data_IF_140954799616
#
_entry.id   IF_140954799616
#
_cell.length_a   1.000
_cell.length_b   1.000
_cell.length_c   1.000
_cell.angle_alpha   90.00
_cell.angle_beta   90.00
_cell.angle_gamma   90.00
#
_symmetry.space_group_name_H-M   'P 1'
#
loop_
_entity.id
_entity.type
_entity.pdbx_description
1 polymer ?
#
# COMPACT_ATOMS: atom_id res chain seq x y z
N UNK A 1 1.47 -2.34 -17.89
CA UNK A 1 1.35 -1.61 -19.01
C UNK A 1 1.71 0.13 -18.20
N UNK A 2 2.57 0.90 -18.96
CA UNK A 2 2.68 2.10 -18.46
C UNK A 2 2.28 3.07 -19.39
N UNK A 3 1.28 4.83 -19.15
CA UNK A 3 1.19 5.56 -20.22
C UNK A 3 2.75 6.74 -20.10
N UNK A 4 2.78 7.04 -20.73
CA UNK A 4 3.70 8.30 -20.80
C UNK A 4 3.63 9.33 -21.64
N UNK A 5 3.61 10.43 -21.17
CA UNK A 5 3.29 12.12 -21.34
C UNK A 5 4.64 12.37 -22.62
N UNK A 6 4.17 12.92 -23.98
CA UNK A 6 5.06 13.50 -24.62
C UNK A 6 6.43 13.81 -23.93
N UNK A 7 6.32 14.66 -23.19
CA UNK A 7 7.34 15.46 -22.60
C UNK A 7 8.20 14.62 -21.75
N UNK A 8 7.76 13.32 -21.21
CA UNK A 8 8.24 12.64 -20.47
C UNK A 8 9.10 11.34 -21.32
N UNK A 9 8.70 11.15 -22.47
CA UNK A 9 8.77 9.95 -23.20
C UNK A 9 10.11 10.14 -24.03
N UNK A 10 10.43 11.27 -24.32
CA UNK A 10 11.60 12.01 -25.86
C UNK A 10 12.99 10.83 -25.47
N UNK A 11 13.48 10.93 -24.38
CA UNK A 11 14.26 9.43 -23.74
C UNK A 11 14.18 8.00 -24.52
N UNK A 12 13.45 7.43 -24.02
CA UNK A 12 12.71 6.17 -25.23
C UNK A 12 13.10 6.38 -27.03
N UNK A 13 12.52 7.88 -27.16
CA UNK A 13 13.08 8.22 -28.72
C UNK A 13 14.00 7.28 -29.16
N UNK A 14 15.38 8.34 -28.44
CA UNK A 14 16.74 8.09 -28.72
C UNK A 14 17.02 6.66 -28.20
N UNK A 15 16.91 5.77 -27.37
CA UNK A 15 16.79 4.68 -27.08
C UNK A 15 15.89 3.46 -26.47
N UNK A 16 15.75 3.10 -27.78
CA UNK A 16 15.04 1.83 -27.71
C UNK A 16 15.07 1.19 -27.20
N UNK A 17 16.13 0.57 -26.40
CA UNK A 17 16.77 -0.29 -25.34
C UNK A 17 16.62 0.16 -23.63
N UNK A 18 16.46 1.50 -23.73
CA UNK A 18 16.06 1.93 -22.46
C UNK A 18 15.03 1.66 -21.47
N UNK A 19 14.23 0.14 -22.15
CA UNK A 19 13.28 -0.21 -21.89
C UNK A 19 12.62 -1.52 -22.06
N UNK A 20 13.03 -2.41 -21.54
CA UNK A 20 12.86 -4.26 -22.18
C UNK A 20 12.32 -4.60 -21.11
N UNK A 21 11.02 -5.28 -21.53
CA UNK A 21 10.35 -5.87 -20.63
C UNK A 21 9.86 -7.16 -21.32
N UNK A 22 10.37 -8.13 -20.88
CA UNK A 22 10.51 -9.80 -21.61
C UNK A 22 9.07 -10.34 -21.81
N UNK A 23 7.87 -10.17 -20.97
CA UNK A 23 6.50 -10.10 -20.82
C UNK A 23 5.79 -8.82 -21.50
N UNK A 24 6.36 -7.80 -22.01
CA UNK A 24 5.77 -6.74 -21.97
C UNK A 24 4.94 -6.77 -23.35
N UNK A 25 3.72 -6.81 -23.22
CA UNK A 25 2.73 -6.98 -24.66
C UNK A 25 2.32 -8.59 -24.64
N UNK A 26 2.86 -9.64 -23.58
CA UNK A 26 2.40 -10.77 -24.06
C UNK A 26 0.49 -10.50 -23.69
N UNK A 27 0.08 -11.42 -24.49
CA UNK A 27 -1.33 -12.13 -25.00
C UNK A 27 -2.31 -11.84 -23.72
N UNK A 28 -1.26 -12.88 -22.81
CA UNK A 28 -2.70 -13.48 -21.44
C UNK A 28 -2.15 -12.14 -20.46
N UNK A 29 -0.75 -11.71 -20.57
CA UNK A 29 -1.10 -10.37 -19.62
C UNK A 29 -1.76 -8.70 -20.08
N UNK A 30 -1.69 -8.99 -21.62
CA UNK A 30 -2.92 -7.34 -22.26
C UNK A 30 -4.17 -7.66 -21.29
N UNK A 31 -4.63 -9.21 -21.87
CA UNK A 31 -6.25 -9.54 -21.71
C UNK A 31 -6.40 -9.68 -20.08
N UNK A 32 -5.82 -9.75 -18.78
CA UNK A 32 -5.97 -9.60 -17.79
C UNK A 32 -5.91 -8.20 -17.20
N UNK A 33 -4.88 -7.84 -18.08
CA UNK A 33 -5.05 -5.81 -17.54
C UNK A 33 -6.50 -5.10 -17.97
N UNK A 34 -6.84 -5.58 -19.20
CA UNK A 34 -7.99 -5.07 -19.80
C UNK A 34 -9.23 -5.34 -19.11
N UNK A 35 -8.93 -6.62 -18.38
CA UNK A 35 -9.82 -6.99 -17.43
C UNK A 35 -10.16 -6.18 -16.07
N UNK A 36 -8.78 -6.17 -16.11
CA UNK A 36 -8.66 -5.12 -14.62
C UNK A 36 -8.78 -3.73 -14.74
N UNK A 37 -8.85 -3.20 -15.84
CA UNK A 37 -9.18 -1.62 -16.33
C UNK A 37 -10.67 -1.60 -16.31
N UNK A 38 -11.61 -2.69 -16.59
CA UNK A 38 -12.99 -2.31 -16.64
C UNK A 38 -13.98 -2.44 -15.53
N UNK A 39 -12.84 -3.43 -14.89
CA UNK A 39 -13.34 -3.66 -13.51
C UNK A 39 -13.28 -2.29 -12.92
N UNK A 40 -12.33 -1.58 -12.55
CA UNK A 40 -11.75 -0.63 -11.89
C UNK A 40 -12.28 0.76 -12.69
N UNK A 41 -12.80 1.01 -13.28
CA UNK A 41 -12.84 2.27 -14.18
C UNK A 41 -14.50 2.11 -13.70
N UNK A 42 -14.98 0.63 -13.46
CA UNK A 42 -16.68 0.73 -13.06
C UNK A 42 -16.50 2.19 -11.96
N UNK A 43 -17.98 3.10 -12.11
CA UNK A 43 -18.64 4.12 -11.81
C UNK A 43 -18.32 3.98 -10.18
N UNK A 44 -18.98 2.74 -9.72
CA UNK A 44 -19.09 2.38 -8.15
C UNK A 44 -17.44 2.08 -7.80
N UNK A 45 -16.71 1.45 -8.30
CA UNK A 45 -15.52 1.57 -7.61
C UNK A 45 -14.40 2.69 -7.06
N UNK A 46 -14.44 3.97 -7.30
CA UNK A 46 -13.55 4.79 -7.04
C UNK A 46 -14.71 5.44 -5.72
N UNK A 47 -15.50 5.85 -5.53
CA UNK A 47 -16.32 5.67 -4.34
C UNK A 47 -16.47 4.55 -2.99
N UNK A 48 -16.10 3.32 -3.71
CA UNK A 48 -15.59 2.72 -2.63
C UNK A 48 -14.61 2.63 -2.29
N UNK A 49 -13.56 2.97 -2.93
CA UNK A 49 -12.23 3.12 -2.50
C UNK A 49 -11.82 3.92 -1.81
N UNK A 50 -12.82 5.49 -1.99
CA UNK A 50 -12.69 6.38 -1.07
C UNK A 50 -12.95 5.86 0.42
N UNK A 51 -14.20 5.40 0.50
CA UNK A 51 -14.95 4.91 1.78
C UNK A 51 -13.75 3.65 2.77
N UNK A 52 -13.29 3.17 2.01
CA UNK A 52 -11.97 2.05 2.39
C UNK A 52 -10.99 2.67 2.84
N UNK A 53 -10.70 3.63 2.06
CA UNK A 53 -9.18 4.62 2.71
C UNK A 53 -9.69 5.36 3.58
N UNK A 54 -11.00 6.33 3.79
CA UNK A 54 -11.11 6.82 5.14
C UNK A 54 -11.63 6.19 6.03
N UNK A 55 -11.78 4.58 6.02
CA UNK A 55 -12.02 3.76 7.02
C UNK A 55 -10.86 3.50 7.96
N UNK A 56 -9.71 2.61 6.77
CA UNK A 56 -8.41 2.47 7.25
C UNK A 56 -7.27 3.37 7.95
N UNK A 57 -7.73 4.86 7.33
CA UNK A 57 -7.08 6.04 8.00
C UNK A 57 -7.85 6.45 9.30
N UNK A 58 -8.63 6.36 9.23
CA UNK A 58 -9.31 6.91 10.58
C UNK A 58 -9.11 5.45 11.57
N UNK A 59 -8.97 4.23 11.59
CA UNK A 59 -8.14 3.09 12.65
C UNK A 59 -7.15 3.39 12.90
N UNK A 60 -6.24 3.67 11.34
CA UNK A 60 -4.55 3.80 11.70
C UNK A 60 -4.22 5.48 12.34
N UNK A 61 -5.37 6.05 12.02
CA UNK A 61 -4.66 7.26 12.98
C UNK A 61 -5.05 7.51 14.43
N UNK A 62 -6.07 6.78 15.08
CA UNK A 62 -6.33 6.37 16.04
C UNK A 62 -5.32 5.86 17.10
N UNK A 63 -4.15 4.54 16.28
CA UNK A 63 -3.26 3.80 16.72
C UNK A 63 -2.15 4.73 17.05
N UNK A 64 -1.90 5.83 16.12
CA UNK A 64 -1.22 6.42 16.08
C UNK A 64 -0.65 7.39 17.31
N UNK A 65 -1.88 7.97 17.62
CA UNK A 65 -2.27 8.81 18.59
C UNK A 65 -2.01 8.25 19.71
N UNK A 66 -2.11 6.75 19.81
CA UNK A 66 -2.35 5.82 20.90
C UNK A 66 -0.67 5.45 21.11
N UNK A 67 0.36 5.49 19.94
CA UNK A 67 1.48 4.84 19.94
C UNK A 67 2.43 5.52 20.93
N UNK A 68 2.31 6.38 21.75
CA UNK A 68 3.26 7.58 22.54
C UNK A 68 4.84 7.90 21.68
N UNK A 69 3.91 8.42 20.16
CA UNK A 69 5.21 9.02 19.39
C UNK A 69 5.72 7.71 18.48
N UNK A 70 6.09 6.64 18.43
CA UNK A 70 6.51 5.62 18.04
C UNK A 70 5.68 5.67 16.22
N UNK A 71 4.52 5.68 15.83
CA UNK A 71 3.90 5.76 14.74
C UNK A 71 3.58 7.93 14.55
N UNK A 72 4.70 8.20 13.55
CA UNK A 72 4.61 9.54 13.60
C UNK A 72 3.74 10.26 12.57
N UNK A 73 3.73 9.03 11.46
CA UNK A 73 3.50 9.69 10.12
C UNK A 73 2.44 9.12 9.67
N UNK A 74 1.02 9.16 8.89
CA UNK A 74 0.38 8.00 7.97
C UNK A 74 0.60 9.06 6.80
N UNK A 75 0.57 9.00 5.67
CA UNK A 75 0.83 9.46 4.33
C UNK A 75 0.05 8.52 3.81
N UNK A 76 -1.12 8.97 2.90
CA UNK A 76 -1.87 7.89 1.73
C UNK A 76 -2.20 8.77 0.87
N UNK A 77 -2.99 7.92 -0.18
CA UNK A 77 -2.83 8.16 -1.86
C UNK A 77 -4.29 7.12 -1.74
N UNK A 78 -5.89 7.30 -1.45
CA UNK A 78 -6.59 6.43 -2.24
C UNK A 78 -6.25 5.28 -0.65
N UNK A 79 -6.08 3.87 -0.95
CA UNK A 79 -5.69 2.64 -0.31
C UNK A 79 -4.34 2.13 -0.04
N UNK A 80 -3.28 3.24 -0.57
CA UNK A 80 -2.02 3.18 -0.18
C UNK A 80 -1.84 3.99 0.75
N UNK A 81 -1.12 3.26 1.75
CA UNK A 81 -0.64 3.77 2.77
C UNK A 81 0.70 3.86 3.03
N UNK A 82 1.52 4.99 3.56
CA UNK A 82 2.73 4.80 4.14
C UNK A 82 3.22 4.96 5.59
N UNK A 83 3.01 4.49 6.51
CA UNK A 83 3.01 4.48 7.84
C UNK A 83 4.46 4.93 8.55
N UNK A 84 4.94 5.99 8.74
CA UNK A 84 6.16 6.47 9.21
C UNK A 84 6.33 6.02 10.66
N UNK A 85 7.70 5.54 11.27
CA UNK A 85 7.72 5.28 12.65
C UNK A 85 9.30 6.22 12.81
N UNK A 86 9.30 6.27 14.26
CA UNK A 86 10.09 6.99 14.72
C UNK A 86 11.56 6.28 14.77
N UNK A 87 11.18 5.21 14.86
CA UNK A 87 12.81 4.25 14.67
C UNK A 87 13.06 4.03 13.12
N UNK A 88 14.30 4.37 13.23
CA UNK A 88 14.67 3.54 11.55
C UNK A 88 14.19 1.99 11.41
N UNK A 89 14.76 1.27 12.19
CA UNK A 89 14.22 0.00 12.60
C UNK A 89 12.15 -0.35 12.16
N UNK A 90 12.00 0.43 12.92
CA UNK A 90 10.14 0.16 13.22
C UNK A 90 9.42 -0.29 12.34
N UNK A 91 9.36 0.09 10.96
CA UNK A 91 8.71 -0.79 10.21
C UNK A 91 8.95 -2.21 9.66
N UNK A 92 10.74 -2.44 9.96
CA UNK A 92 10.81 -3.88 9.62
C UNK A 92 10.31 -4.16 11.12
N UNK A 93 10.06 -3.74 12.23
CA UNK A 93 9.68 -4.35 13.62
C UNK A 93 7.76 -4.81 13.32
N UNK A 94 7.62 -3.46 13.14
CA UNK A 94 6.19 -4.09 12.59
C UNK A 94 5.53 -5.03 11.27
N UNK A 95 6.73 -4.92 10.58
CA UNK A 95 5.85 -5.56 8.98
C UNK A 95 6.02 -7.28 9.90
N UNK A 96 7.19 -7.66 10.26
CA UNK A 96 7.45 -9.00 11.51
C UNK A 96 5.99 -9.36 12.40
N UNK A 97 6.16 -8.01 13.04
CA UNK A 97 4.75 -8.20 13.70
C UNK A 97 3.24 -8.39 13.06
N UNK A 98 3.04 -7.94 11.83
CA UNK A 98 1.81 -7.95 11.32
C UNK A 98 2.27 -9.32 10.69
N UNK A 99 3.29 -9.71 9.92
CA UNK A 99 3.19 -11.27 9.17
C UNK A 99 2.72 -12.20 10.57
N UNK A 100 3.17 -12.17 12.00
CA UNK A 100 2.78 -13.04 12.93
C UNK A 100 1.05 -12.72 13.20
N UNK A 101 0.59 -11.29 13.27
CA UNK A 101 -0.35 -11.31 12.88
C UNK A 101 -1.86 -11.80 12.41
N UNK A 102 -0.64 -12.16 10.83
CA UNK A 102 -1.90 -12.91 9.82
C UNK A 102 -1.81 -11.67 8.79
N UNK A 103 -1.36 -10.58 8.61
CA UNK A 103 -1.49 -9.53 8.24
C UNK A 103 -0.69 -9.10 6.92
N UNK A 104 -0.20 -9.02 5.71
CA UNK A 104 0.95 -9.18 5.21
C UNK A 104 1.48 -7.16 4.83
N UNK A 105 2.51 -6.48 5.33
CA UNK A 105 3.16 -5.66 5.31
C UNK A 105 4.23 -5.47 4.53
N UNK A 106 5.06 -4.50 3.92
CA UNK A 106 6.31 -4.68 4.00
C UNK A 106 6.83 -2.98 4.08
N UNK A 107 7.99 -2.61 4.45
CA UNK A 107 8.76 -1.65 4.95
C UNK A 107 9.74 -1.74 3.39
N UNK A 108 8.98 -0.14 3.22
CA UNK A 108 9.55 0.65 2.23
C UNK A 108 11.46 0.23 1.82
N UNK A 109 11.83 0.31 0.60
CA UNK A 109 13.08 -0.04 0.40
C UNK A 109 13.68 1.04 -0.03
N UNK A 110 13.59 2.53 0.11
CA UNK A 110 13.96 3.44 0.02
C UNK A 110 14.19 4.38 1.58
N UNK A 111 13.27 4.07 2.08
CA UNK A 111 13.23 4.17 3.59
C UNK A 111 12.66 3.02 4.64
N UNK A 112 13.65 2.02 4.90
CA UNK A 112 13.51 1.24 6.10
C UNK A 112 12.54 1.86 7.32
N UNK A 113 12.39 3.22 7.41
CA UNK A 113 11.23 3.34 8.79
C UNK A 113 10.03 3.30 8.25
N UNK A 114 9.19 3.39 6.80
CA UNK A 114 7.98 3.79 6.28
C UNK A 114 7.86 2.07 6.53
N UNK A 115 6.30 1.78 6.90
CA UNK A 115 5.61 0.12 6.34
C UNK A 115 5.00 0.72 5.07
N UNK A 116 4.81 0.00 4.49
CA UNK A 116 3.93 -0.35 2.86
C UNK A 116 2.62 -0.80 3.10
N UNK A 117 1.42 -0.47 3.21
CA UNK A 117 0.00 -1.18 3.36
C UNK A 117 -0.96 -0.48 2.25
N UNK A 118 -1.25 -1.51 1.22
CA UNK A 118 -1.38 -1.12 0.20
C UNK A 118 -3.35 -2.37 0.44
N UNK A 119 -3.99 -2.00 0.87
CA UNK A 119 -5.42 -2.65 0.68
C UNK A 119 -5.80 -3.01 -0.74
N UNK A 120 -6.61 -4.13 -1.35
CA UNK A 120 -7.09 -4.50 -2.50
C UNK A 120 -8.37 -3.24 -2.61
N UNK A 121 -8.52 -2.78 -3.70
CA UNK A 121 -9.53 -2.00 -4.32
C UNK A 121 -10.74 -2.45 -4.22
N UNK A 122 -10.96 -3.80 -4.39
CA UNK A 122 -12.06 -4.38 -3.85
C UNK A 122 -12.00 -4.77 -2.51
N UNK A 123 -11.93 -4.21 -1.28
CA UNK A 123 -11.91 -5.13 -0.66
C UNK A 123 -13.21 -4.37 0.55
N UNK A 124 -13.46 -5.41 1.16
CA UNK A 124 -14.86 -5.04 1.86
C UNK A 124 -14.90 -4.91 3.36
N UNK A 125 -15.74 -4.58 4.07
CA UNK A 125 -16.19 -3.84 5.51
C UNK A 125 -14.88 -4.36 5.96
N UNK A 126 -15.40 -6.08 6.26
CA UNK A 126 -15.13 -6.82 7.35
C UNK A 126 -13.49 -6.99 7.03
N UNK A 127 -12.96 -6.93 5.77
CA UNK A 127 -11.49 -7.14 5.63
C UNK A 127 -10.96 -5.99 6.44
N UNK A 128 -11.68 -4.53 5.96
CA UNK A 128 -10.84 -3.79 6.95
C UNK A 128 -11.03 -3.53 8.38
N UNK A 129 -12.04 -3.98 8.73
CA UNK A 129 -12.17 -4.35 10.11
C UNK A 129 -11.41 -5.52 11.10
N UNK A 130 -10.78 -6.31 10.37
CA UNK A 130 -9.96 -7.22 10.32
C UNK A 130 -8.45 -6.82 10.36
N UNK A 131 -8.35 -6.09 8.88
CA UNK A 131 -6.92 -5.65 8.93
C UNK A 131 -6.47 -4.89 9.94
N UNK A 132 -7.53 -3.78 10.28
CA UNK A 132 -7.29 -2.60 12.03
C UNK A 132 -7.15 -3.60 13.29
N UNK A 133 -7.89 -4.56 13.18
CA UNK A 133 -7.34 -5.51 14.26
C UNK A 133 -6.20 -6.11 14.26
N UNK A 134 -5.77 -6.72 13.26
CA UNK A 134 -4.18 -7.44 13.09
C UNK A 134 -3.12 -6.10 13.32
N UNK A 135 -3.39 -4.84 12.92
CA UNK A 135 -2.59 -3.78 12.20
C UNK A 135 -2.10 -3.50 14.76
N UNK A 136 -3.52 -3.44 15.68
CA UNK A 136 -3.53 -3.34 16.92
C UNK A 136 -2.86 -3.89 17.24
N UNK A 137 -3.25 -5.50 16.99
CA UNK A 137 -2.01 -6.32 18.00
C UNK A 137 -1.06 -6.55 17.89
N UNK A 138 -0.56 -6.19 16.31
CA UNK A 138 0.84 -5.47 16.07
C UNK A 138 1.85 -4.70 16.77
N UNK A 139 0.73 -3.67 16.44
CA UNK A 139 1.27 -2.42 17.61
C UNK A 139 1.33 -3.05 19.10
N UNK A 140 0.49 -3.47 19.53
CA UNK A 140 0.68 -4.08 20.77
C UNK A 140 1.83 -5.11 21.17
N UNK A 141 2.22 -5.78 20.21
CA UNK A 141 3.12 -6.88 20.51
C UNK A 141 4.41 -5.76 19.90
N UNK A 142 4.59 -4.99 19.08
CA UNK A 142 5.81 -3.88 19.39
C UNK A 142 6.38 -3.10 20.87
N UNK A 143 5.20 -2.84 21.24
CA UNK A 143 4.93 -1.32 22.19
C UNK A 143 5.73 -2.03 23.66
N UNK A 144 4.91 -3.53 23.85
CA UNK A 144 5.04 -4.91 25.14
C UNK A 144 6.73 -5.28 25.03
N UNK A 145 7.55 -5.11 24.04
CA UNK A 145 8.52 -5.61 23.63
C UNK A 145 9.82 -4.79 23.98
N UNK A 146 9.46 -3.37 24.04
CA UNK A 146 10.04 -2.39 24.64
C UNK A 146 10.64 -1.65 25.83
#
# INVERSE_FOLDING_TARGET
AAALGREVAGWLDSDGWGHISTFGGAELGCAVASKVLEITTRPTVLPRVGEISERLFAGLERMRRDSAGWLVEIRRQGVVMGLRFADPAGAMTMSKALYDAGLWAMFAGLDPSVLQFKAGLLADDAYCDEALERFADGMRHCTTSR
#
